data_IF_616301616187
#
_entry.id   IF_616301616187
#
_cell.length_a   1.000
_cell.length_b   1.000
_cell.length_c   1.000
_cell.angle_alpha   90.00
_cell.angle_beta   90.00
_cell.angle_gamma   90.00
#
_symmetry.space_group_name_H-M   'P 1'
#
loop_
_entity.id
_entity.type
_entity.pdbx_description
1 polymer ?
#
# COMPACT_ATOMS: atom_id res chain seq x y z
N UNK A 1 20.60 4.67 18.61
CA UNK A 1 19.97 3.74 17.32
C UNK A 1 20.65 3.29 16.57
N UNK A 2 20.89 1.53 15.93
CA UNK A 2 21.24 1.10 14.75
C UNK A 2 21.48 2.02 13.64
N UNK A 3 22.38 2.02 12.61
CA UNK A 3 22.60 2.60 11.46
C UNK A 3 22.23 1.76 10.44
N UNK A 4 21.22 2.14 9.42
CA UNK A 4 21.55 1.61 8.11
C UNK A 4 21.96 2.97 6.91
N UNK A 5 22.66 2.21 6.22
CA UNK A 5 23.17 2.13 5.02
C UNK A 5 22.44 2.05 3.61
N UNK A 6 21.97 2.91 2.77
CA UNK A 6 21.10 2.99 1.51
C UNK A 6 21.89 3.22 0.70
N UNK A 7 22.37 2.99 -0.37
CA UNK A 7 22.34 3.75 -1.38
C UNK A 7 21.74 4.30 -2.75
N UNK A 8 21.66 5.34 -3.25
CA UNK A 8 20.94 5.97 -4.27
C UNK A 8 21.54 6.40 -5.03
N UNK A 9 21.13 5.90 -6.43
CA UNK A 9 21.58 7.03 -7.79
C UNK A 9 21.19 8.44 -7.51
N UNK A 10 21.85 9.31 -8.00
CA UNK A 10 21.35 10.73 -8.37
C UNK A 10 19.85 11.13 -8.30
N UNK A 11 19.64 10.61 -9.88
CA UNK A 11 18.27 10.40 -10.33
C UNK A 11 17.10 10.28 -8.96
N UNK A 12 17.50 8.41 -8.12
CA UNK A 12 16.29 8.52 -7.22
C UNK A 12 16.59 9.27 -6.21
N UNK A 13 17.43 9.86 -5.86
CA UNK A 13 17.62 10.71 -4.82
C UNK A 13 17.19 12.42 -4.78
N UNK A 14 17.29 12.57 -5.93
CA UNK A 14 16.51 13.49 -6.43
C UNK A 14 15.27 13.74 -6.33
N UNK A 15 14.31 12.61 -6.84
CA UNK A 15 13.03 12.10 -6.73
C UNK A 15 12.42 12.28 -4.88
N UNK A 16 13.40 11.30 -4.33
CA UNK A 16 13.17 11.59 -2.67
C UNK A 16 13.35 12.93 -2.24
N UNK A 17 14.32 13.86 -2.55
CA UNK A 17 14.19 15.22 -2.21
C UNK A 17 13.01 15.73 -2.38
N UNK A 18 12.58 16.02 -3.79
CA UNK A 18 11.09 16.46 -4.52
C UNK A 18 9.71 16.08 -3.71
N UNK A 19 9.49 14.98 -3.04
CA UNK A 19 8.81 14.08 -2.23
C UNK A 19 8.95 14.40 -0.94
N UNK A 20 10.03 14.47 -0.34
CA UNK A 20 10.39 14.86 0.68
C UNK A 20 9.86 16.39 0.99
N UNK A 21 10.36 17.21 -0.26
CA UNK A 21 10.40 18.93 0.22
C UNK A 21 8.25 18.88 -0.03
N UNK A 22 7.87 18.14 -0.70
CA UNK A 22 6.50 18.32 -1.34
C UNK A 22 5.86 17.76 0.13
N UNK A 23 5.95 16.82 0.54
CA UNK A 23 5.49 16.37 2.25
C UNK A 23 6.00 16.97 3.45
N UNK A 24 6.82 18.28 3.00
CA UNK A 24 7.10 19.48 4.23
C UNK A 24 8.46 18.42 5.05
N UNK A 25 9.26 17.72 4.71
CA UNK A 25 9.91 16.43 5.64
C UNK A 25 11.68 16.81 4.86
N UNK A 26 12.49 16.42 6.21
CA UNK A 26 14.14 16.27 5.24
C UNK A 26 13.31 14.73 5.03
N UNK A 27 14.36 14.64 4.00
CA UNK A 27 14.68 13.52 3.15
C UNK A 27 14.92 12.38 3.80
N UNK A 28 15.57 12.14 5.12
CA UNK A 28 15.75 11.32 5.90
C UNK A 28 14.70 10.76 6.39
N UNK A 29 14.00 12.07 7.05
CA UNK A 29 12.56 12.03 7.94
C UNK A 29 11.34 11.21 6.96
N UNK A 30 11.51 11.81 5.66
CA UNK A 30 11.12 10.76 4.87
C UNK A 30 11.30 9.82 4.31
N UNK A 31 12.20 8.92 4.11
CA UNK A 31 12.55 7.66 4.12
C UNK A 31 12.41 7.14 5.14
N UNK A 32 12.47 7.69 6.66
CA UNK A 32 12.47 6.94 8.13
C UNK A 32 10.51 6.43 8.02
N UNK A 33 9.63 7.54 7.40
CA UNK A 33 8.23 7.28 7.55
C UNK A 33 8.19 6.25 6.86
N UNK A 34 8.23 6.65 5.30
CA UNK A 34 8.11 5.88 4.04
C UNK A 34 8.63 4.41 4.92
N UNK A 35 9.69 3.77 5.09
CA UNK A 35 9.61 2.72 6.06
C UNK A 35 8.98 1.44 6.59
N UNK A 36 8.37 2.88 7.36
CA UNK A 36 7.28 2.59 8.58
C UNK A 36 6.19 2.11 8.39
N UNK A 37 5.84 3.41 7.80
CA UNK A 37 4.16 3.48 6.55
C UNK A 37 4.37 2.46 5.79
N UNK A 38 5.12 1.70 5.27
CA UNK A 38 5.54 0.78 4.46
C UNK A 38 4.43 -0.67 4.75
N UNK A 39 5.15 -1.31 6.48
CA UNK A 39 4.95 -2.00 6.82
C UNK A 39 3.28 -1.98 7.19
N UNK A 40 2.77 -0.45 8.05
CA UNK A 40 1.14 -0.46 8.75
C UNK A 40 0.32 -0.66 7.35
N UNK A 41 0.89 -0.27 5.44
CA UNK A 41 0.26 -0.45 4.64
C UNK A 41 0.18 -1.76 4.15
N UNK A 42 1.23 -2.56 4.57
CA UNK A 42 1.30 -4.20 4.27
C UNK A 42 -0.03 -4.66 5.14
N UNK A 43 0.16 -4.70 6.29
CA UNK A 43 -0.72 -4.66 7.13
C UNK A 43 -2.95 -4.92 6.86
N UNK A 44 -2.46 -3.55 6.50
CA UNK A 44 -3.64 -2.92 6.32
C UNK A 44 -4.47 -3.18 5.03
N UNK A 45 -3.81 -3.77 3.92
CA UNK A 45 -4.31 -4.35 2.60
C UNK A 45 -4.05 -5.70 2.61
N UNK A 46 -3.71 -6.24 3.61
CA UNK A 46 -3.81 -7.73 3.87
C UNK A 46 -5.22 -8.36 4.87
N UNK A 47 -5.29 -6.99 5.82
CA UNK A 47 -6.55 -7.34 6.78
C UNK A 47 -7.76 -6.87 5.87
N UNK A 48 -7.62 -5.73 4.96
CA UNK A 48 -8.62 -5.37 4.12
C UNK A 48 -9.25 -6.21 3.10
N UNK A 49 -8.14 -6.97 2.16
CA UNK A 49 -8.29 -8.10 1.79
C UNK A 49 -9.15 -9.42 2.08
N UNK A 50 -8.68 -9.68 3.43
CA UNK A 50 -9.52 -10.47 3.79
C UNK A 50 -10.81 -10.90 4.51
N UNK A 51 -10.98 -9.11 4.94
CA UNK A 51 -12.77 -8.58 4.88
C UNK A 51 -12.98 -8.86 3.88
N UNK A 52 -12.84 -8.22 2.60
CA UNK A 52 -13.46 -8.78 1.24
C UNK A 52 -13.59 -9.66 1.30
N UNK A 53 -12.83 -11.19 1.50
CA UNK A 53 -13.28 -12.45 0.98
C UNK A 53 -13.93 -12.80 2.38
N UNK A 54 -14.26 -12.30 3.10
CA UNK A 54 -14.92 -12.75 4.21
C UNK A 54 -16.87 -12.49 3.68
N UNK A 55 -16.66 -11.26 3.48
CA UNK A 55 -17.85 -10.87 3.47
C UNK A 55 -18.21 -10.34 2.00
N UNK A 56 -17.59 -11.13 1.09
CA UNK A 56 -17.91 -11.05 -0.16
C UNK A 56 -19.17 -11.70 -1.24
N UNK A 57 -19.87 -13.00 0.05
CA UNK A 57 -20.91 -13.33 -0.17
C UNK A 57 -22.64 -12.53 0.57
N UNK A 58 -21.88 -12.50 1.63
CA UNK A 58 -22.78 -11.37 2.27
C UNK A 58 -22.80 -9.99 1.13
N UNK A 59 -21.94 -9.02 0.64
CA UNK A 59 -21.98 -8.15 -0.30
C UNK A 59 -22.89 -8.76 -1.44
N UNK A 60 -22.16 -10.23 -2.30
CA UNK A 60 -23.32 -10.06 -3.49
C UNK A 60 -24.88 -10.49 -3.07
N UNK A 61 -25.02 -10.53 -2.61
CA UNK A 61 -26.46 -11.06 -1.71
C UNK A 61 -27.04 -9.87 -1.71
N UNK A 62 -26.13 -8.99 -0.77
CA UNK A 62 -27.21 -7.53 -0.73
C UNK A 62 -26.99 -6.52 -2.01
N UNK A 63 -25.76 -6.77 -3.16
CA UNK A 63 -26.05 -5.73 -3.99
C UNK A 63 -25.86 -6.73 -5.19
N UNK A 64 -27.11 -6.93 -5.34
CA UNK A 64 -26.99 -8.23 -6.78
C UNK A 64 -26.47 -8.08 -8.18
N UNK A 65 -26.79 -6.25 -8.24
CA UNK A 65 -26.56 -6.09 -10.10
C UNK A 65 -25.20 -5.62 -9.82
N UNK A 66 -24.56 -5.41 -8.78
CA UNK A 66 -23.04 -4.92 -8.94
C UNK A 66 -22.02 -5.94 -8.05
N UNK A 67 -22.51 -7.36 -8.21
CA UNK A 67 -21.62 -8.78 -8.10
C UNK A 67 -21.07 -8.91 -9.42
N UNK A 68 -19.61 -8.61 -9.32
CA UNK A 68 -18.82 -9.09 -10.39
C UNK A 68 -19.04 -10.41 -10.91
N UNK A 69 -19.53 -9.98 -12.99
CA UNK A 69 -19.66 -11.23 -13.43
C UNK A 69 -18.48 -12.18 -13.21
N UNK A 70 -18.79 -12.75 -12.40
CA UNK A 70 -18.05 -14.34 -12.91
C UNK A 70 -18.42 -14.69 -14.14
N UNK A 71 -17.15 -15.14 -15.13
CA UNK A 71 -17.65 -15.69 -16.18
C UNK A 71 -17.31 -17.24 -16.18
N UNK A 72 -18.17 -17.51 -16.54
CA UNK A 72 -19.04 -19.26 -16.46
C UNK A 72 -18.21 -20.85 -16.19
N UNK A 73 -16.65 -20.21 -16.39
CA UNK A 73 -15.90 -21.72 -16.44
C UNK A 73 -14.76 -21.54 -15.46
N UNK A 74 -14.61 -22.14 -14.36
CA UNK A 74 -14.09 -23.02 -13.74
C UNK A 74 -14.54 -23.87 -13.30
N UNK A 75 -14.71 -25.24 -14.63
CA UNK A 75 -15.08 -26.55 -13.87
C UNK A 75 -13.66 -27.92 -14.17
#
# INVERSE_FOLDING_TARGET
>A
MPALNVEFTEAELAELRLAAAAAGKSVKGYVHDLSVREQARRVFVEGAAAFIRQHAEEFDMAFPDQAPRRPANAA
#
